data_IF_433706331917
#
_entry.id   IF_433706331917
#
_cell.length_a   1.000
_cell.length_b   1.000
_cell.length_c   1.000
_cell.angle_alpha   90.00
_cell.angle_beta   90.00
_cell.angle_gamma   90.00
#
_symmetry.space_group_name_H-M   'P 1'
#
loop_
_entity.id
_entity.type
_entity.pdbx_description
1 polymer ?
#
# COMPACT_ATOMS: atom_id res chain seq x y z
N UNK A 1 -7.79 3.20 -0.60
CA UNK A 1 -6.65 3.54 0.55
C UNK A 1 -6.77 3.15 1.96
N UNK A 2 -7.40 3.32 2.83
CA UNK A 2 -7.34 3.71 4.29
C UNK A 2 -8.22 2.61 4.67
N UNK A 3 -9.49 1.87 3.92
CA UNK A 3 -10.31 1.33 4.20
C UNK A 3 -9.97 -0.34 3.69
N UNK A 4 -9.28 -0.41 2.59
CA UNK A 4 -8.54 -1.37 1.79
C UNK A 4 -7.48 -1.98 2.72
N UNK A 5 -6.57 -1.06 3.21
CA UNK A 5 -5.28 -1.59 4.39
C UNK A 5 -6.00 -2.13 5.27
N UNK A 6 -7.16 -1.81 5.60
CA UNK A 6 -7.62 -2.22 6.89
C UNK A 6 -8.61 -4.01 6.28
N UNK A 7 -9.15 -3.80 5.38
CA UNK A 7 -9.20 -5.03 4.40
C UNK A 7 -8.00 -6.43 4.27
N UNK A 8 -6.97 -5.18 3.82
CA UNK A 8 -5.27 -6.60 3.67
C UNK A 8 -5.05 -7.13 5.15
N UNK A 9 -5.09 -6.09 5.79
CA UNK A 9 -5.23 -6.69 7.59
C UNK A 9 -6.25 -7.52 7.92
N UNK A 10 -7.27 -7.91 7.60
CA UNK A 10 -8.07 -8.54 7.70
C UNK A 10 -7.89 -10.05 6.92
N UNK A 11 -7.61 -9.67 5.28
CA UNK A 11 -6.89 -11.07 5.00
C UNK A 11 -6.17 -11.63 5.49
N UNK A 12 -5.08 -11.11 6.11
CA UNK A 12 -3.89 -11.65 6.79
C UNK A 12 -4.82 -12.41 7.95
N UNK A 13 -5.06 -12.05 8.81
CA UNK A 13 -5.61 -12.85 9.85
C UNK A 13 -6.92 -13.45 9.45
N UNK A 14 -7.46 -13.87 8.69
CA UNK A 14 -8.18 -14.84 8.42
C UNK A 14 -7.29 -15.96 7.98
N UNK A 15 -6.33 -15.54 7.02
CA UNK A 15 -5.40 -16.77 6.21
C UNK A 15 -4.59 -17.24 7.24
N UNK A 16 -4.31 -16.31 8.48
CA UNK A 16 -3.46 -16.96 9.39
C UNK A 16 -4.35 -18.17 9.98
N UNK A 17 -5.85 -17.84 10.73
CA UNK A 17 -6.83 -18.38 11.07
C UNK A 17 -6.83 -19.93 10.15
N UNK A 18 -6.89 -19.59 9.09
CA UNK A 18 -7.22 -20.69 7.70
C UNK A 18 -6.05 -21.63 8.00
N UNK A 19 -4.72 -21.56 8.06
CA UNK A 19 -3.51 -22.30 8.37
C UNK A 19 -3.34 -22.95 9.96
N UNK A 20 -4.42 -22.60 10.49
CA UNK A 20 -4.06 -23.09 12.33
C UNK A 20 -3.00 -22.43 12.70
N UNK A 21 -2.64 -20.74 12.03
CA UNK A 21 -1.77 -20.21 12.76
C UNK A 21 -2.87 -19.61 14.13
N UNK A 22 -1.67 -18.91 15.06
CA UNK A 22 -2.47 -17.89 16.12
C UNK A 22 -2.06 -16.62 15.78
N UNK A 23 -3.08 -15.62 15.75
CA UNK A 23 -2.90 -14.05 15.62
C UNK A 23 -2.08 -13.26 16.73
N UNK A 24 -1.41 -13.01 17.02
CA UNK A 24 -0.82 -12.27 17.96
C UNK A 24 -0.79 -10.47 17.78
N UNK A 25 -1.40 -9.79 17.80
CA UNK A 25 -1.63 -8.29 17.98
C UNK A 25 -0.37 -7.49 18.29
N UNK A 26 -0.30 -6.59 17.86
CA UNK A 26 0.99 -5.01 18.40
C UNK A 26 -0.18 -4.07 18.53
N UNK A 27 0.69 -3.07 19.43
CA UNK A 27 0.39 -1.48 19.52
C UNK A 27 0.40 -0.70 17.85
N UNK A 28 -0.40 -0.20 17.39
CA UNK A 28 -0.66 0.26 16.75
C UNK A 28 0.37 1.90 16.66
N UNK A 29 1.66 2.17 16.16
CA UNK A 29 2.34 3.21 16.02
C UNK A 29 1.34 4.71 15.51
N UNK A 30 1.52 5.61 16.23
CA UNK A 30 0.93 7.01 15.06
C UNK A 30 1.75 7.49 14.45
N UNK A 31 1.29 7.25 13.08
CA UNK A 31 1.80 7.72 12.05
C UNK A 31 3.25 9.25 12.41
N UNK A 32 4.06 8.90 11.62
CA UNK A 32 5.01 9.58 12.28
C UNK A 32 5.03 11.39 11.88
N UNK A 33 4.28 11.26 10.71
CA UNK A 33 3.91 12.81 10.14
C UNK A 33 1.98 13.18 10.39
N UNK A 34 1.82 14.06 10.95
CA UNK A 34 0.48 14.09 11.02
C UNK A 34 -0.31 15.68 9.90
N UNK A 35 0.82 15.93 9.60
CA UNK A 35 0.10 17.61 8.71
C UNK A 35 1.26 17.24 7.27
N UNK A 36 0.20 17.28 6.15
CA UNK A 36 1.12 17.39 4.45
C UNK A 36 0.99 19.26 4.24
N UNK A 37 2.05 19.39 3.74
CA UNK A 37 2.22 20.99 3.26
C UNK A 37 1.60 20.47 1.58
N UNK A 38 1.28 20.17 1.19
CA UNK A 38 1.10 19.78 -0.58
C UNK A 38 0.62 18.65 -0.51
N UNK A 39 -0.55 18.17 -1.55
CA UNK A 39 -1.04 17.16 -2.59
C UNK A 39 0.26 16.47 -2.79
N UNK A 40 1.42 16.77 -3.04
CA UNK A 40 2.04 16.58 -3.82
C UNK A 40 3.01 15.70 -2.82
N UNK A 41 3.14 16.36 -1.25
CA UNK A 41 4.22 15.86 -0.36
C UNK A 41 3.40 14.47 0.61
N UNK A 42 2.45 14.87 0.25
CA UNK A 42 1.47 13.63 0.64
C UNK A 42 1.38 12.49 0.07
N UNK A 43 1.19 12.40 -1.97
CA UNK A 43 1.54 11.60 -2.46
C UNK A 43 3.05 10.97 -2.45
N UNK A 44 3.64 11.84 -2.12
CA UNK A 44 5.08 10.82 -1.90
C UNK A 44 5.35 10.23 -1.10
N UNK A 45 4.91 10.86 0.20
CA UNK A 45 4.84 9.68 1.45
C UNK A 45 4.00 8.93 1.37
N UNK A 46 2.99 8.84 0.96
CA UNK A 46 2.17 7.39 0.35
C UNK A 46 3.25 6.82 -0.89
N UNK A 47 3.40 6.66 -1.62
CA UNK A 47 4.44 6.02 -2.56
C UNK A 47 5.80 5.49 -1.94
N UNK A 48 6.17 6.08 -0.59
CA UNK A 48 7.31 5.51 0.13
C UNK A 48 6.67 4.60 1.15
N UNK A 49 5.23 4.38 1.62
CA UNK A 49 4.61 3.63 2.31
C UNK A 49 4.40 2.26 1.66
N UNK A 50 4.04 2.54 0.38
CA UNK A 50 3.28 1.45 -0.05
C UNK A 50 4.64 0.71 -0.69
N UNK A 51 5.36 1.40 -0.82
CA UNK A 51 7.27 0.73 -0.91
C UNK A 51 7.83 -0.39 -0.12
N UNK A 52 7.42 0.30 1.10
CA UNK A 52 7.89 -0.37 2.18
C UNK A 52 7.47 -1.65 2.62
N UNK A 53 6.10 -1.39 2.14
CA UNK A 53 4.41 -2.40 2.63
C UNK A 53 5.29 -3.58 1.36
N UNK A 54 5.30 -3.47 -0.06
CA UNK A 54 5.75 -4.05 -1.18
C UNK A 54 6.89 -4.83 -1.00
N UNK A 55 7.92 -4.37 -0.43
CA UNK A 55 9.25 -4.38 0.30
C UNK A 55 8.95 -5.87 1.09
N UNK A 56 8.18 -5.62 2.26
CA UNK A 56 7.63 -6.54 3.17
C UNK A 56 6.66 -7.74 2.69
N UNK A 57 5.77 -7.78 2.08
CA UNK A 57 5.21 -8.23 1.45
C UNK A 57 6.57 -9.28 0.45
N UNK A 58 7.31 -8.83 -0.24
CA UNK A 58 8.72 -9.72 -0.65
C UNK A 58 9.56 -10.24 0.10
N UNK A 59 9.92 -9.83 1.34
CA UNK A 59 10.47 -10.30 2.27
C UNK A 59 9.69 -12.01 3.00
N UNK A 60 8.14 -12.12 3.05
CA UNK A 60 7.44 -12.91 3.17
C UNK A 60 7.07 -13.62 2.19
N UNK A 61 7.28 -13.57 1.06
CA UNK A 61 7.25 -14.53 -0.04
C UNK A 61 8.32 -15.13 0.05
N UNK A 62 9.85 -14.72 -0.03
CA UNK A 62 10.98 -15.50 -0.17
C UNK A 62 11.08 -16.29 1.19
N UNK A 63 10.26 -15.94 2.23
CA UNK A 63 10.68 -16.89 3.43
C UNK A 63 9.66 -17.74 2.69
N UNK A 64 8.21 -17.74 2.24
CA UNK A 64 7.61 -18.78 2.17
C UNK A 64 8.37 -19.66 0.77
N UNK A 65 9.09 -18.92 -0.24
CA UNK A 65 9.44 -20.11 -0.58
C UNK A 65 10.79 -20.78 -0.57
N UNK A 66 11.47 -20.13 0.76
CA UNK A 66 12.54 -21.41 1.72
C UNK A 66 11.79 -22.61 2.25
N UNK A 67 10.72 -21.94 2.72
CA UNK A 67 9.63 -22.77 3.35
C UNK A 67 8.99 -24.10 2.82
N UNK A 68 9.63 -23.87 1.31
CA UNK A 68 8.45 -24.93 0.41
C UNK A 68 6.51 -24.41 0.73
N UNK A 69 6.42 -23.25 1.16
CA UNK A 69 4.87 -23.25 1.27
C UNK A 69 4.26 -22.80 -0.12
N UNK A 70 3.93 -22.84 -1.49
CA UNK A 70 3.58 -22.86 -2.54
C UNK A 70 1.96 -21.97 -2.20
N UNK A 71 1.03 -22.35 -1.30
CA UNK A 71 -0.33 -21.77 -0.73
C UNK A 71 -0.28 -20.37 -0.24
N UNK A 72 1.03 -19.91 0.80
CA UNK A 72 1.55 -18.89 0.70
C UNK A 72 1.85 -17.54 -0.42
N UNK A 73 2.82 -18.14 -1.08
CA UNK A 73 3.22 -17.51 -2.43
C UNK A 73 1.96 -17.45 -3.07
N UNK A 74 1.16 -18.64 -3.60
CA UNK A 74 0.17 -17.89 -4.33
C UNK A 74 -1.22 -17.18 -3.71
N UNK A 75 -1.13 -16.99 -2.15
CA UNK A 75 -2.03 -15.84 -1.48
C UNK A 75 -1.24 -14.66 -1.78
N UNK A 76 0.11 -14.68 -1.48
CA UNK A 76 0.65 -13.26 -1.69
C UNK A 76 0.91 -12.65 -2.97
N UNK A 77 0.91 -13.50 -3.89
CA UNK A 77 0.83 -12.73 -5.25
C UNK A 77 -0.86 -12.63 -6.03
N UNK A 78 -1.63 -13.52 -5.53
CA UNK A 78 -3.14 -13.30 -6.37
C UNK A 78 -3.51 -12.32 -5.57
N UNK A 79 -3.39 -11.83 -3.87
CA UNK A 79 -4.06 -11.29 -3.19
C UNK A 79 -3.62 -9.95 -2.83
N UNK A 80 -2.07 -10.02 -2.77
CA UNK A 80 -1.59 -8.73 -2.45
C UNK A 80 -0.57 -7.73 -3.94
N UNK A 81 0.41 -8.73 -4.38
CA UNK A 81 1.72 -8.04 -4.96
C UNK A 81 0.91 -7.79 -6.50
N UNK A 82 0.02 -8.30 -6.50
CA UNK A 82 -0.97 -7.41 -7.90
C UNK A 82 -1.18 -5.99 -7.93
N UNK A 83 -1.72 -5.97 -7.00
CA UNK A 83 -2.91 -4.85 -6.09
C UNK A 83 -1.03 -3.66 -6.19
N UNK A 84 -0.72 -3.98 -5.41
CA UNK A 84 0.50 -3.58 -4.93
C UNK A 84 1.68 -2.70 -6.35
N UNK A 85 1.51 -3.80 -7.59
CA UNK A 85 2.55 -3.10 -8.20
C UNK A 85 1.16 -1.73 -9.14
N UNK A 86 -0.14 -1.90 -9.01
CA UNK A 86 -1.05 -0.90 -9.66
C UNK A 86 -1.02 0.22 -8.96
N UNK A 87 -0.88 -0.11 -7.24
CA UNK A 87 -0.94 0.96 -6.82
C UNK A 87 0.50 1.70 -6.88
N UNK A 88 1.85 1.43 -6.93
CA UNK A 88 2.72 1.99 -7.13
C UNK A 88 2.75 2.98 -8.59
N UNK A 89 2.34 1.94 -9.52
CA UNK A 89 2.13 2.95 -10.91
C UNK A 89 1.98 3.85 -10.74
N UNK A 90 -0.24 3.97 -10.11
CA UNK A 90 -1.09 5.34 -9.85
C UNK A 90 0.01 6.21 -8.84
N UNK A 91 0.69 5.93 -7.84
CA UNK A 91 1.08 7.05 -7.13
C UNK A 91 2.08 7.41 -7.90
N UNK A 92 3.10 7.28 -8.63
CA UNK A 92 4.17 7.41 -9.23
C UNK A 92 3.43 8.40 -10.67
N UNK A 93 2.49 8.17 -10.96
CA UNK A 93 1.89 8.77 -12.48
C UNK A 93 1.24 10.02 -11.40
N UNK A 94 0.75 9.99 -10.48
CA UNK A 94 -0.08 11.05 -9.58
C UNK A 94 1.10 12.49 -9.45
N UNK A 95 1.93 11.83 -8.85
CA UNK A 95 3.12 12.57 -8.60
C UNK A 95 3.86 13.22 -9.56
N UNK A 96 3.92 12.19 -10.87
CA UNK A 96 4.65 13.10 -12.05
C UNK A 96 3.40 14.10 -12.48
N UNK A 97 2.04 14.06 -12.74
CA UNK A 97 1.00 14.75 -12.78
C UNK A 97 0.80 16.30 -12.14
N UNK A 98 1.29 16.07 -10.57
CA UNK A 98 1.21 16.95 -9.65
C UNK A 98 2.52 18.12 -9.89
N UNK A 99 3.74 17.30 -10.16
CA UNK A 99 5.06 17.78 -10.28
C UNK A 99 4.82 18.90 -11.81
N UNK A 100 3.93 18.34 -12.96
CA UNK A 100 3.69 19.35 -14.29
C UNK A 100 2.55 20.47 -14.02
N UNK A 101 1.71 19.94 -13.18
CA UNK A 101 0.77 20.89 -13.38
C UNK A 101 0.73 22.02 -12.42
N UNK A 102 1.92 21.78 -10.98
CA UNK A 102 2.30 22.72 -10.18
C UNK A 102 0.97 23.14 -8.76
N UNK A 103 1.45 24.22 -8.19
CA UNK A 103 0.52 24.53 -6.86
C UNK A 103 -0.57 25.34 -7.12
N UNK A 104 -1.67 24.96 -6.59
CA UNK A 104 -2.55 26.09 -6.31
C UNK A 104 -3.59 25.81 -7.94
N UNK A 105 -3.57 26.70 -9.05
CA UNK A 105 -5.09 26.04 -9.49
C UNK A 105 -4.69 25.13 -10.26
N UNK A 106 -3.23 24.15 -10.39
CA UNK A 106 -2.50 23.05 -10.90
C UNK A 106 -2.85 21.57 -10.14
N UNK A 107 -3.20 22.03 -8.84
CA UNK A 107 -3.77 20.99 -7.54
C UNK A 107 -4.98 20.94 -7.41
N UNK A 108 -5.87 21.98 -8.03
CA UNK A 108 -7.20 21.83 -7.96
C UNK A 108 -7.64 21.65 -9.12
N UNK A 109 -7.21 21.57 -10.47
CA UNK A 109 -7.77 20.83 -11.44
C UNK A 109 -7.53 19.26 -11.58
N UNK A 110 -5.60 18.99 -11.04
CA UNK A 110 -5.59 17.70 -10.41
C UNK A 110 -6.64 16.85 -9.77
N UNK A 111 -7.11 17.71 -8.65
CA UNK A 111 -8.31 17.22 -7.74
C UNK A 111 -9.25 16.64 -8.70
N UNK A 112 -9.88 17.71 -9.35
CA UNK A 112 -11.04 17.41 -10.41
C UNK A 112 -10.78 16.37 -11.11
N UNK A 113 -10.04 16.25 -11.81
CA UNK A 113 -9.69 15.34 -13.08
C UNK A 113 -9.43 13.77 -12.82
N UNK A 114 -8.72 14.24 -11.54
CA UNK A 114 -7.60 12.19 -10.56
C UNK A 114 -8.73 11.86 -9.54
N UNK A 115 -8.68 12.64 -9.16
CA UNK A 115 -9.12 12.04 -7.42
C UNK A 115 -10.58 11.72 -7.21
N UNK A 116 -11.86 12.40 -8.26
CA UNK A 116 -12.89 12.43 -7.70
C UNK A 116 -13.66 10.56 -7.73
N UNK A 117 -14.37 10.07 -6.68
CA UNK A 117 -14.80 8.90 -6.51
C UNK A 117 -16.38 9.03 -6.77
#
# INVERSE_FOLDING_TARGET
>A
MSKEEHEHANKFMEYQNKRGGTIVLFDLKKPQKQSWSSPLEAHEMALQLEKDVYQALLEIHASAIDHHDPHLTNFLEDEFLNEQVKSLDEFARYITNLRRVGPGLGEYIFDKEELQE
#
